data_IF_574013329816
#
_entry.id   IF_574013329816
#
_cell.length_a   1.000
_cell.length_b   1.000
_cell.length_c   1.000
_cell.angle_alpha   90.00
_cell.angle_beta   90.00
_cell.angle_gamma   90.00
#
_symmetry.space_group_name_H-M   'P 1'
#
loop_
_entity.id
_entity.type
_entity.pdbx_description
1 polymer ?
#
# COMPACT_ATOMS: atom_id res chain seq x y z
N UNK A 1 14.30 -4.19 -22.16
CA UNK A 1 13.80 -2.99 -22.18
C UNK A 1 14.61 -2.14 -20.98
N UNK A 2 15.38 -1.09 -21.38
CA UNK A 2 16.32 -0.52 -20.17
C UNK A 2 15.31 0.68 -19.20
N UNK A 3 14.71 -0.47 -17.62
CA UNK A 3 14.53 0.49 -17.16
C UNK A 3 15.19 1.73 -16.88
N UNK A 4 14.51 2.85 -17.12
CA UNK A 4 14.93 3.97 -16.47
C UNK A 4 15.91 4.22 -15.40
N UNK A 5 16.75 4.86 -15.15
CA UNK A 5 17.47 4.95 -13.23
C UNK A 5 16.34 5.41 -12.84
N UNK A 6 15.84 5.09 -11.76
CA UNK A 6 15.51 5.32 -10.49
C UNK A 6 16.28 5.65 -9.45
N UNK A 7 16.22 7.09 -9.18
CA UNK A 7 17.06 8.14 -8.39
C UNK A 7 16.66 7.74 -7.18
N UNK A 8 17.22 6.68 -5.72
CA UNK A 8 16.18 7.07 -4.51
C UNK A 8 17.29 7.73 -3.71
N UNK A 9 16.54 8.52 -2.51
CA UNK A 9 17.38 9.35 -1.22
C UNK A 9 17.00 8.85 0.00
N UNK A 10 17.37 8.41 0.62
CA UNK A 10 17.58 7.44 2.29
C UNK A 10 16.94 6.41 2.35
N UNK A 11 17.22 5.61 1.26
CA UNK A 11 16.69 4.27 1.43
C UNK A 11 18.09 3.25 1.93
N UNK A 12 17.70 2.45 2.92
CA UNK A 12 18.71 1.35 2.76
C UNK A 12 18.54 0.45 1.81
N UNK A 13 19.75 -0.54 1.65
CA UNK A 13 19.60 -1.73 0.70
C UNK A 13 18.53 -2.45 1.07
N UNK A 14 17.92 -2.69 2.02
CA UNK A 14 16.71 -3.75 2.29
C UNK A 14 15.52 -4.21 1.79
N UNK A 15 14.95 -2.41 1.10
CA UNK A 15 13.96 -2.27 0.12
C UNK A 15 13.95 -2.65 -0.86
N UNK A 16 15.11 -3.48 -1.61
CA UNK A 16 15.32 -3.99 -2.68
C UNK A 16 15.43 -5.32 -2.93
N UNK A 17 14.48 -5.97 -1.59
CA UNK A 17 14.95 -7.64 -1.74
C UNK A 17 13.14 -8.17 -2.06
N UNK A 18 12.25 -7.25 -2.20
CA UNK A 18 10.66 -7.58 -2.62
C UNK A 18 10.60 -7.80 -4.19
N UNK A 19 11.45 -8.82 -4.22
CA UNK A 19 11.04 -8.98 -5.93
C UNK A 19 9.28 -9.21 -6.82
N UNK A 20 9.00 -10.35 -5.71
CA UNK A 20 7.48 -10.69 -5.42
C UNK A 20 7.02 -9.50 -6.41
N UNK A 21 6.53 -8.36 -5.44
CA UNK A 21 5.90 -7.35 -5.64
C UNK A 21 6.34 -5.88 -6.78
N UNK A 22 7.58 -6.61 -7.69
CA UNK A 22 7.75 -5.75 -8.62
C UNK A 22 7.51 -6.94 -9.77
N UNK A 23 7.58 -7.84 -9.52
CA UNK A 23 7.15 -8.91 -10.58
C UNK A 23 5.85 -9.03 -10.95
N UNK A 24 4.66 -8.70 -9.53
CA UNK A 24 3.57 -8.37 -9.76
C UNK A 24 2.97 -6.51 -10.92
N UNK A 25 4.32 -6.00 -10.33
CA UNK A 25 4.06 -4.35 -10.86
C UNK A 25 4.41 -4.71 -12.48
N UNK A 26 5.36 -5.62 -12.62
CA UNK A 26 5.87 -5.28 -14.28
C UNK A 26 4.80 -5.98 -15.15
N UNK A 27 3.86 -6.98 -14.61
CA UNK A 27 2.96 -7.72 -15.66
C UNK A 27 1.75 -6.64 -15.67
N UNK A 28 1.66 -5.45 -14.86
CA UNK A 28 0.57 -4.76 -15.07
C UNK A 28 0.76 -4.13 -16.62
N UNK A 29 -0.14 -3.75 -17.08
CA UNK A 29 -0.67 -3.27 -18.75
C UNK A 29 0.25 -1.35 -18.61
N UNK A 30 1.06 -0.71 -19.59
CA UNK A 30 1.32 0.35 -19.54
C UNK A 30 0.25 1.59 -19.32
N UNK A 31 0.13 2.26 -19.12
CA UNK A 31 -1.30 3.47 -18.68
C UNK A 31 -2.08 3.35 -18.09
N UNK A 32 -2.11 1.44 -17.64
CA UNK A 32 -2.87 1.49 -16.25
C UNK A 32 -2.90 2.36 -14.94
N UNK A 33 -3.84 2.41 -14.32
CA UNK A 33 -4.27 2.91 -12.85
C UNK A 33 -3.46 2.27 -12.11
N UNK A 34 -3.09 2.84 -11.15
CA UNK A 34 -2.09 1.63 -10.08
C UNK A 34 -1.63 2.44 -8.80
N UNK A 35 -2.66 2.25 -7.71
CA UNK A 35 -2.62 2.50 -6.41
C UNK A 35 -1.82 1.88 -5.27
N UNK A 36 -0.92 2.65 -4.90
CA UNK A 36 -0.06 1.96 -3.80
C UNK A 36 -0.51 2.66 -2.14
N UNK A 37 -0.82 1.49 -1.80
CA UNK A 37 -1.39 2.30 -0.40
C UNK A 37 -0.20 1.77 0.51
N UNK A 38 0.01 2.61 1.12
CA UNK A 38 1.14 2.19 1.96
C UNK A 38 2.75 2.63 1.50
N UNK A 39 2.35 3.54 0.76
CA UNK A 39 3.58 4.03 -0.35
C UNK A 39 5.26 4.62 0.39
N UNK A 40 5.28 4.53 1.69
CA UNK A 40 6.64 4.53 2.35
C UNK A 40 7.47 5.86 1.94
N UNK A 41 8.46 5.60 1.08
CA UNK A 41 9.39 6.17 0.13
C UNK A 41 9.07 6.31 -1.23
N UNK A 42 8.07 5.39 -1.15
CA UNK A 42 7.69 6.03 -3.00
C UNK A 42 8.28 4.56 -3.64
N UNK A 43 8.93 3.04 -3.20
CA UNK A 43 9.77 2.32 -3.84
C UNK A 43 8.82 2.15 -5.36
N UNK A 44 7.80 1.34 -4.82
CA UNK A 44 6.58 1.03 -5.75
C UNK A 44 6.04 1.88 -6.89
N UNK A 45 5.80 2.99 -6.05
CA UNK A 45 5.15 4.03 -6.74
C UNK A 45 6.30 4.33 -8.14
N UNK A 46 7.15 4.58 -7.90
CA UNK A 46 7.87 4.70 -8.89
C UNK A 46 8.36 3.73 -9.76
N UNK A 47 8.62 2.36 -9.48
CA UNK A 47 9.00 1.44 -10.01
C UNK A 47 7.26 1.47 -11.23
N UNK A 48 6.41 1.43 -10.88
CA UNK A 48 5.21 1.96 -11.44
C UNK A 48 5.21 2.46 -12.62
N UNK A 49 5.78 3.87 -12.13
CA UNK A 49 5.86 5.25 -12.89
C UNK A 49 6.74 4.93 -13.67
N UNK A 50 7.90 4.40 -13.88
CA UNK A 50 9.21 3.93 -15.03
C UNK A 50 8.64 2.98 -15.63
N UNK A 51 7.71 2.05 -15.39
CA UNK A 51 6.97 1.02 -16.09
C UNK A 51 5.62 1.75 -17.03
N UNK A 52 5.49 3.14 -16.87
CA UNK A 52 4.34 4.30 -17.72
C UNK A 52 2.93 3.68 -16.54
N UNK A 53 2.77 3.39 -15.49
CA UNK A 53 1.82 3.39 -15.32
C UNK A 53 0.88 4.93 -14.57
N UNK A 54 0.11 5.20 -14.63
CA UNK A 54 -1.10 6.77 -13.92
C UNK A 54 -0.47 6.01 -12.31
N UNK A 55 0.73 6.06 -11.45
CA UNK A 55 0.21 6.10 -10.11
C UNK A 55 -0.24 6.66 -9.15
N UNK A 56 -0.91 6.32 -8.06
CA UNK A 56 -1.44 6.96 -7.14
C UNK A 56 -1.22 6.70 -5.90
N UNK A 57 -0.19 7.30 -4.69
CA UNK A 57 0.31 6.84 -3.53
C UNK A 57 0.34 7.18 -2.45
N UNK A 58 -0.64 6.56 -1.62
CA UNK A 58 -1.09 6.92 -0.31
C UNK A 58 0.16 6.31 1.10
N UNK A 59 0.49 7.54 1.51
CA UNK A 59 1.38 7.10 2.71
C UNK A 59 0.82 8.35 3.77
N UNK A 60 0.78 7.69 5.16
CA UNK A 60 0.03 8.03 6.10
C UNK A 60 0.69 8.80 7.34
N UNK A 61 2.59 8.36 7.47
CA UNK A 61 3.18 8.68 8.41
C UNK A 61 3.81 10.28 7.49
N UNK A 62 3.65 11.55 8.10
CA UNK A 62 4.48 12.36 7.02
C UNK A 62 5.66 12.77 6.54
N UNK A 63 6.37 11.99 7.96
CA UNK A 63 8.11 11.96 7.54
C UNK A 63 8.01 11.10 6.14
N UNK A 64 7.55 9.89 6.03
CA UNK A 64 7.70 9.09 4.60
C UNK A 64 7.50 9.82 3.33
N UNK A 65 6.06 10.18 3.91
CA UNK A 65 5.42 11.34 2.79
C UNK A 65 7.02 12.22 2.24
N UNK A 66 7.01 13.36 3.11
CA UNK A 66 7.88 13.58 2.72
C UNK A 66 9.18 13.48 1.96
N UNK A 67 9.17 12.45 2.19
CA UNK A 67 10.53 11.35 1.45
C UNK A 67 10.18 11.27 0.08
N UNK A 68 8.81 10.43 0.14
CA UNK A 68 7.96 9.66 -0.97
C UNK A 68 7.80 11.20 -2.29
N UNK A 69 7.53 12.65 -1.62
CA UNK A 69 7.62 13.67 -2.54
C UNK A 69 8.85 14.08 -2.99
N UNK A 70 10.18 14.09 -2.09
CA UNK A 70 11.26 14.37 -2.63
C UNK A 70 11.82 12.94 -3.66
N UNK A 71 11.36 11.77 -3.37
CA UNK A 71 11.55 11.07 -4.70
C UNK A 71 10.92 11.14 -5.70
N UNK A 72 9.96 11.57 -6.31
CA UNK A 72 8.94 12.02 -6.71
C UNK A 72 9.52 13.24 -7.15
N UNK A 73 9.95 13.99 -6.99
CA UNK A 73 10.53 15.24 -7.44
C UNK A 73 12.03 15.02 -8.48
N UNK A 74 12.45 13.98 -7.96
CA UNK A 74 14.14 13.96 -8.16
C UNK A 74 13.68 12.74 -9.95
N UNK A 75 12.48 12.08 -9.73
CA UNK A 75 12.38 11.19 -10.76
C UNK A 75 10.87 11.54 -11.54
N UNK A 76 10.97 12.80 -11.81
CA UNK A 76 9.75 13.82 -12.13
C UNK A 76 10.05 13.22 -14.06
N UNK A 77 11.23 12.67 -14.84
CA UNK A 77 11.00 12.36 -16.03
C UNK A 77 10.48 11.23 -16.14
N UNK A 78 9.96 10.08 -15.37
CA UNK A 78 9.64 8.93 -15.36
C UNK A 78 8.32 8.73 -16.51
N UNK A 79 8.21 7.88 -17.05
CA UNK A 79 7.66 7.69 -17.85
C UNK A 79 6.21 7.56 -18.09
N UNK A 80 5.57 7.40 -16.69
CA UNK A 80 4.34 7.25 -16.45
C UNK A 80 3.85 8.82 -15.25
N UNK A 81 2.96 8.91 -14.15
CA UNK A 81 2.57 9.58 -13.48
C UNK A 81 2.54 9.22 -12.23
N UNK A 82 2.90 10.23 -11.00
CA UNK A 82 2.75 9.99 -9.44
C UNK A 82 1.69 10.88 -9.37
N UNK A 83 0.85 10.19 -8.10
CA UNK A 83 0.22 11.32 -7.69
C UNK A 83 -0.15 11.20 -5.96
N UNK A 84 0.63 11.85 -5.10
CA UNK A 84 1.29 11.11 -3.66
C UNK A 84 0.19 11.79 -2.90
N UNK A 85 -0.48 11.33 -1.85
CA UNK A 85 -1.35 11.64 -0.77
C UNK A 85 -1.36 11.14 0.62
N UNK A 86 -0.40 12.74 1.59
CA UNK A 86 -0.27 11.90 2.76
C UNK A 86 -1.70 11.70 3.94
N UNK A 87 -1.96 10.65 3.62
CA UNK A 87 -3.50 10.11 4.24
C UNK A 87 -2.76 8.48 4.87
N UNK A 88 -3.36 8.39 6.01
CA UNK A 88 -3.93 6.89 6.10
C UNK A 88 -5.46 6.13 5.26
N UNK A 89 -5.08 4.87 4.93
CA UNK A 89 -6.25 4.16 4.31
C UNK A 89 -7.09 3.37 4.97
N UNK A 90 -8.11 3.24 5.34
CA UNK A 90 -9.12 2.54 5.85
C UNK A 90 -10.03 2.03 5.16
N UNK A 91 -11.48 1.55 6.08
CA UNK A 91 -12.91 1.38 5.68
C UNK A 91 -13.55 2.90 6.51
N UNK A 92 -13.47 3.44 6.41
CA UNK A 92 -13.80 5.24 7.21
C UNK A 92 -12.56 6.50 6.79
N UNK A 93 -13.48 7.16 6.84
CA UNK A 93 -12.72 8.19 6.81
C UNK A 93 -12.88 9.36 8.06
N UNK A 94 -11.84 10.35 8.63
CA UNK A 94 -11.72 11.01 9.93
C UNK A 94 -10.51 11.32 10.23
N UNK A 95 -10.11 11.46 11.94
CA UNK A 95 -9.25 11.30 12.32
C UNK A 95 -8.46 10.15 13.08
N UNK A 96 -7.78 9.79 13.03
CA UNK A 96 -7.55 8.46 13.61
C UNK A 96 -6.03 8.41 14.25
N UNK A 97 -5.60 7.81 15.98
CA UNK A 97 -4.49 7.62 16.43
C UNK A 97 -3.12 6.73 15.26
N UNK A 98 -2.02 7.18 14.79
CA UNK A 98 -1.07 6.50 14.21
C UNK A 98 -0.30 6.39 15.39
N UNK A 99 0.06 5.00 15.71
CA UNK A 99 1.05 4.87 16.62
C UNK A 99 2.28 4.16 16.28
N UNK A 100 3.44 4.17 16.96
CA UNK A 100 4.48 3.83 16.23
C UNK A 100 5.98 3.98 17.27
N UNK A 101 6.92 3.58 17.37
CA UNK A 101 8.06 3.02 18.01
C UNK A 101 8.96 4.01 18.07
N UNK A 102 9.45 4.40 16.77
CA UNK A 102 10.33 5.69 16.30
C UNK A 102 10.38 6.39 15.42
N UNK A 103 10.56 7.05 14.94
CA UNK A 103 10.40 8.45 14.62
C UNK A 103 11.13 8.43 12.97
N UNK A 104 11.70 7.19 12.57
CA UNK A 104 12.86 7.28 11.28
C UNK A 104 12.34 6.99 9.79
N UNK A 105 12.63 7.71 9.27
CA UNK A 105 12.56 8.13 8.12
C UNK A 105 12.69 6.94 6.81
N UNK A 106 11.76 5.89 6.19
CA UNK A 106 11.69 4.95 5.48
C UNK A 106 11.38 3.58 6.74
N UNK A 107 10.92 3.89 8.22
CA UNK A 107 10.85 3.28 8.58
C UNK A 107 9.34 2.68 8.72
N UNK A 108 9.61 1.10 9.31
CA UNK A 108 8.29 0.49 9.10
C UNK A 108 7.92 0.05 10.52
N UNK A 109 6.59 -0.34 10.18
CA UNK A 109 6.07 -0.72 11.88
C UNK A 109 5.27 0.81 12.62
N UNK A 110 4.45 1.37 11.43
CA UNK A 110 3.46 2.62 11.89
C UNK A 110 2.13 2.46 11.24
N UNK A 111 1.67 2.03 12.78
CA UNK A 111 -0.11 1.36 12.51
C UNK A 111 -0.85 2.06 12.62
N UNK A 112 -2.15 1.80 12.66
CA UNK A 112 -3.29 2.28 12.84
C UNK A 112 -4.04 1.86 14.05
N UNK A 113 -4.43 2.72 15.02
CA UNK A 113 -5.22 2.55 16.32
C UNK A 113 -6.85 2.36 16.21
N UNK A 114 -6.60 1.20 15.61
CA UNK A 114 -8.04 0.13 15.35
C UNK A 114 -8.63 -1.09 16.18
N UNK A 115 -9.67 -1.27 16.25
CA UNK A 115 -10.24 -2.30 16.79
C UNK A 115 -10.28 -3.58 16.07
N UNK A 116 -10.48 -3.45 14.79
CA UNK A 116 -10.40 -4.32 13.88
C UNK A 116 -8.99 -4.80 13.12
N UNK A 117 -7.43 -3.91 14.10
CA UNK A 117 -6.63 -3.86 13.66
C UNK A 117 -6.12 -5.95 12.88
N UNK A 118 -5.19 -6.00 11.76
CA UNK A 118 -4.89 -7.27 11.32
C UNK A 118 -3.75 -7.37 11.14
N UNK A 119 -3.05 -6.62 11.70
CA UNK A 119 -1.33 -6.94 11.36
C UNK A 119 -1.09 -8.06 12.39
N UNK A 120 0.40 -8.22 12.39
CA UNK A 120 1.22 -9.12 13.69
C UNK A 120 1.72 -8.32 14.94
N UNK A 121 1.64 -6.94 14.65
CA UNK A 121 1.78 -6.21 15.80
C UNK A 121 1.00 -6.20 17.28
N UNK A 122 1.01 -6.16 18.32
CA UNK A 122 0.66 -5.59 19.59
C UNK A 122 0.46 -4.19 19.63
N UNK A 123 -0.83 -3.27 19.88
CA UNK A 123 -0.70 -1.85 20.15
C UNK A 123 0.03 -1.68 21.21
N UNK A 124 0.21 -2.19 22.37
CA UNK A 124 0.86 -2.59 23.30
C UNK A 124 2.52 -2.18 23.36
N UNK A 125 3.32 -2.58 21.80
CA UNK A 125 4.86 -2.62 21.21
C UNK A 125 4.77 -1.12 21.28
N UNK A 126 3.84 -0.09 20.84
CA UNK A 126 4.48 1.09 20.64
C UNK A 126 4.01 2.08 21.56
N UNK A 127 4.78 2.96 21.79
CA UNK A 127 4.90 4.08 22.70
C UNK A 127 4.68 5.69 22.54
N UNK A 128 4.67 5.45 20.87
CA UNK A 128 4.18 7.47 20.61
C UNK A 128 3.26 7.16 20.13
N UNK A 129 2.57 8.05 19.35
CA UNK A 129 1.03 8.70 18.78
C UNK A 129 1.02 9.60 18.12
N UNK A 130 0.43 9.98 17.07
CA UNK A 130 0.45 10.71 16.28
C UNK A 130 -0.94 10.96 15.63
N UNK A 131 -2.23 11.71 16.05
CA UNK A 131 -3.38 12.37 15.26
C UNK A 131 -2.85 12.78 13.55
N UNK A 132 -3.45 11.17 12.71
CA UNK A 132 -3.54 11.92 11.33
C UNK A 132 -4.91 11.82 10.67
N UNK A 133 -4.90 12.00 9.21
CA UNK A 133 -6.16 11.97 8.22
C UNK A 133 -5.85 10.63 7.84
N UNK A 134 -7.16 10.09 8.31
CA UNK A 134 -7.79 8.72 7.75
C UNK A 134 -9.08 8.95 6.22
N UNK A 135 -8.51 8.10 5.16
CA UNK A 135 -9.89 8.30 4.50
C UNK A 135 -10.21 6.60 4.24
N UNK A 136 -11.77 6.42 4.07
CA UNK A 136 -12.14 5.42 3.40
C UNK A 136 -11.82 6.16 1.04
N UNK A 137 -11.53 5.19 0.99
CA UNK A 137 -10.79 5.40 -0.86
C UNK A 137 -11.84 5.68 -1.29
N UNK A 138 -12.94 4.85 -1.45
CA UNK A 138 -14.28 5.18 -1.89
C UNK A 138 -14.44 6.93 -2.64
N UNK A 139 -14.78 7.00 -0.60
CA UNK A 139 -15.18 7.96 -0.53
C UNK A 139 -14.22 9.46 -1.28
N UNK A 140 -13.18 9.42 -1.29
CA UNK A 140 -11.67 10.32 -1.60
C UNK A 140 -11.73 10.23 -2.81
N UNK A 141 -11.84 9.03 -3.77
CA UNK A 141 -12.16 9.33 -4.94
C UNK A 141 -13.38 9.45 -6.07
N UNK A 142 -14.31 9.55 -5.21
CA UNK A 142 -15.69 10.50 -5.25
C UNK A 142 -15.56 12.00 -5.11
N UNK A 143 -14.61 12.17 -4.06
CA UNK A 143 -14.43 14.28 -3.57
C UNK A 143 -13.75 14.16 -4.97
N UNK A 144 -12.31 13.39 -5.28
CA UNK A 144 -11.53 14.56 -5.67
C UNK A 144 -11.29 14.13 -7.12
N UNK A 145 -12.65 13.31 -7.35
CA UNK A 145 -12.97 13.13 -9.07
C UNK A 145 -11.69 12.18 -10.05
N UNK A 146 -10.88 11.05 -8.84
CA UNK A 146 -9.44 10.54 -9.48
C UNK A 146 -10.33 8.89 -10.32
N UNK A 147 -9.69 8.40 -10.83
CA UNK A 147 -10.07 6.97 -11.72
C UNK A 147 -9.73 6.03 -10.27
N UNK A 148 -10.78 5.19 -10.38
CA UNK A 148 -10.91 4.12 -9.94
C UNK A 148 -9.44 3.14 -9.86
N UNK A 149 -9.25 2.49 -9.38
CA UNK A 149 -7.71 1.73 -9.43
C UNK A 149 -8.42 0.78 -10.05
N UNK A 150 -7.26 0.33 -11.44
CA UNK A 150 -7.63 -1.12 -12.06
C UNK A 150 -5.98 -2.42 -11.70
N UNK A 151 -5.40 -1.87 -10.54
CA UNK A 151 -4.21 -2.30 -9.49
C UNK A 151 -4.07 -1.97 -8.65
N UNK A 152 -3.96 -2.81 -7.19
CA UNK A 152 -3.77 -1.98 -6.12
C UNK A 152 -2.14 -2.80 -5.35
N UNK A 153 -1.46 -2.24 -5.00
CA UNK A 153 -0.60 -2.86 -3.99
C UNK A 153 -0.57 -2.28 -2.33
N UNK A 154 -1.56 -3.08 -1.47
CA UNK A 154 -2.31 -2.86 -0.72
C UNK A 154 -0.78 -3.76 0.67
N UNK A 155 -0.37 -3.12 1.19
CA UNK A 155 0.66 -3.00 2.29
C UNK A 155 0.66 -1.64 3.53
N UNK A 156 -0.35 -1.56 4.81
CA UNK A 156 -0.74 -0.79 5.32
C UNK A 156 -0.74 -1.16 6.57
N UNK A 157 0.15 -2.26 6.94
CA UNK A 157 0.40 -2.63 8.19
C UNK A 157 -0.77 -2.68 9.46
N UNK A 158 -1.62 -3.62 8.96
CA UNK A 158 -2.60 -4.20 9.66
C UNK A 158 -3.92 -3.32 9.64
N UNK A 159 -3.64 -2.58 8.74
CA UNK A 159 -5.77 -1.90 8.12
C UNK A 159 -6.28 -2.44 6.93
N UNK A 160 -5.44 -3.51 6.62
CA UNK A 160 -6.06 -4.55 5.31
C UNK A 160 -7.64 -5.12 5.72
N UNK A 161 -7.59 -5.42 6.70
CA UNK A 161 -8.94 -6.28 6.82
C UNK A 161 -10.37 -4.43 6.64
N UNK A 162 -9.95 -3.65 7.50
CA UNK A 162 -10.69 -2.48 7.75
C UNK A 162 -10.69 -1.78 6.44
N UNK A 163 -9.70 -1.68 5.40
CA UNK A 163 -9.83 -0.77 3.82
C UNK A 163 -10.96 -2.20 3.50
N UNK A 164 -10.84 -3.57 3.03
CA UNK A 164 -11.21 -4.46 2.11
C UNK A 164 -13.19 -4.21 2.80
N UNK A 165 -13.54 -4.36 4.35
CA UNK A 165 -14.37 -4.17 4.33
C UNK A 165 -15.04 -2.98 4.30
N UNK A 166 -14.90 -1.65 3.79
CA UNK A 166 -15.11 -0.62 3.80
C UNK A 166 -14.77 0.28 2.50
N UNK A 167 -14.35 -0.48 1.66
CA UNK A 167 -14.08 0.16 -0.05
C UNK A 167 -14.59 -0.96 -1.32
N UNK A 168 -15.88 -1.52 -1.10
CA UNK A 168 -16.34 -2.26 -2.01
C UNK A 168 -16.61 -1.68 -3.95
N UNK A 169 -16.21 -0.26 -3.70
CA UNK A 169 -16.27 0.01 -5.49
C UNK A 169 -14.84 0.18 -5.16
N UNK A 170 -13.50 0.15 -4.77
CA UNK A 170 -12.70 0.36 -5.40
C UNK A 170 -12.08 -1.56 -5.77
N UNK A 171 -12.93 -2.26 -4.48
CA UNK A 171 -12.38 -3.90 -5.11
C UNK A 171 -13.34 -4.27 -6.11
N UNK A 172 -14.39 -3.52 -6.57
CA UNK A 172 -15.22 -3.88 -7.24
C UNK A 172 -14.60 -3.86 -8.88
N UNK A 173 -13.62 -2.41 -9.01
CA UNK A 173 -13.30 -1.94 -10.05
C UNK A 173 -11.85 -2.49 -10.42
N UNK A 174 -11.11 -3.27 -9.09
CA UNK A 174 -10.28 -3.41 -9.48
C UNK A 174 -9.86 -4.97 -10.11
N UNK A 175 -8.99 -5.28 -11.04
CA UNK A 175 -8.48 -6.52 -12.15
C UNK A 175 -7.89 -7.17 -11.18
N UNK A 176 -6.97 -6.75 -10.42
CA UNK A 176 -5.40 -7.22 -9.85
C UNK A 176 -5.13 -6.83 -8.43
N UNK A 177 -4.83 -7.20 -7.54
CA UNK A 177 -4.18 -6.74 -6.98
C UNK A 177 -2.79 -7.36 -5.75
N UNK A 178 -1.75 -7.10 -4.97
CA UNK A 178 -0.88 -7.89 -4.26
C UNK A 178 -1.19 -7.42 -3.09
N UNK A 179 -1.49 -7.91 -2.03
CA UNK A 179 -1.75 -7.65 -0.72
C UNK A 179 -0.52 -8.17 0.33
N UNK A 180 -0.59 -7.48 1.88
CA UNK A 180 0.34 -8.32 2.61
C UNK A 180 -0.58 -8.66 4.11
N UNK A 181 -0.72 -10.10 3.99
CA UNK A 181 -1.32 -10.40 4.97
C UNK A 181 -0.72 -11.27 6.22
N UNK A 182 -1.39 -11.32 7.03
CA UNK A 182 -1.00 -12.08 8.03
C UNK A 182 -1.45 -12.85 8.67
N UNK A 183 -0.74 -14.60 8.48
CA UNK A 183 -1.88 -16.17 8.17
C UNK A 183 -2.10 -16.55 9.63
N UNK A 184 -1.72 -15.87 10.67
CA UNK A 184 -2.07 -15.90 12.42
C UNK A 184 -2.88 -15.26 12.71
N UNK A 185 -3.17 -13.83 12.06
CA UNK A 185 -4.56 -13.26 12.40
C UNK A 185 -5.85 -13.56 12.38
N UNK A 186 -6.66 -12.96 13.17
CA UNK A 186 -7.95 -13.56 13.57
C UNK A 186 -9.16 -12.95 12.34
N UNK A 187 -8.95 -12.37 11.48
CA UNK A 187 -9.03 -11.31 10.60
C UNK A 187 -8.61 -12.31 9.09
N UNK A 188 -7.52 -13.37 8.65
CA UNK A 188 -6.88 -13.51 7.22
C UNK A 188 -8.17 -14.51 6.87
N UNK A 189 -9.31 -15.32 7.13
CA UNK A 189 -9.74 -15.98 6.49
C UNK A 189 -11.13 -15.05 6.26
N UNK A 190 -11.78 -13.98 6.18
CA UNK A 190 -12.67 -12.75 6.60
C UNK A 190 -11.67 -11.90 5.33
N UNK A 191 -10.25 -11.68 5.11
CA UNK A 191 -9.57 -11.20 4.04
C UNK A 191 -9.88 -11.63 2.91
N UNK A 192 -9.56 -12.62 2.55
CA UNK A 192 -9.41 -13.83 1.77
C UNK A 192 -11.13 -14.01 1.26
N UNK A 193 -11.97 -14.20 1.90
CA UNK A 193 -13.57 -14.48 1.66
C UNK A 193 -13.89 -13.19 1.20
N UNK A 194 -13.83 -11.78 1.90
CA UNK A 194 -14.18 -10.43 0.84
C UNK A 194 -13.44 -10.72 -0.36
N UNK A 195 -12.23 -10.58 -0.54
CA UNK A 195 -11.62 -10.84 -1.67
C UNK A 195 -12.49 -11.91 -3.00
N UNK A 196 -12.60 -12.79 -2.62
CA UNK A 196 -13.38 -14.01 -3.17
C UNK A 196 -14.65 -13.75 -3.66
N UNK A 197 -14.99 -13.31 -2.82
CA UNK A 197 -16.70 -12.31 -2.69
C UNK A 197 -16.80 -11.63 -4.18
N UNK A 198 -15.90 -10.87 -4.46
CA UNK A 198 -15.64 -9.71 -5.53
C UNK A 198 -14.99 -10.55 -6.95
N UNK A 199 -14.91 -11.75 -6.61
CA UNK A 199 -14.45 -12.45 -7.47
C UNK A 199 -12.85 -12.54 -7.77
N UNK A 200 -11.87 -12.21 -7.11
CA UNK A 200 -10.36 -12.41 -6.80
C UNK A 200 -10.26 -14.09 -6.46
N UNK A 201 -9.05 -14.58 -7.24
CA UNK A 201 -8.66 -15.45 -7.05
C UNK A 201 -7.02 -15.22 -6.49
N UNK A 202 -6.41 -16.35 -5.66
CA UNK A 202 -5.43 -16.40 -4.97
C UNK A 202 -4.27 -16.81 -6.28
N UNK A 203 -3.55 -15.95 -6.99
CA UNK A 203 -2.58 -16.87 -8.21
C UNK A 203 -1.36 -17.13 -7.98
N UNK A 204 -0.93 -16.68 -6.69
CA UNK A 204 0.62 -16.34 -6.22
C UNK A 204 0.29 -16.42 -4.64
N UNK A 205 1.31 -17.11 -3.85
CA UNK A 205 1.41 -16.54 -2.63
C UNK A 205 3.28 -16.35 -1.93
N UNK A 206 4.00 -15.58 -1.89
CA UNK A 206 5.10 -14.93 -1.12
C UNK A 206 5.22 -15.10 0.06
N UNK A 207 6.50 -15.54 0.47
CA UNK A 207 7.12 -15.50 1.90
C UNK A 207 7.46 -13.86 2.30
N UNK A 208 7.16 -13.58 3.52
CA UNK A 208 8.11 -12.18 3.94
C UNK A 208 9.35 -12.34 4.01
N UNK A 209 11.03 -12.46 4.06
CA UNK A 209 11.20 -12.94 4.58
C UNK A 209 11.69 -12.21 6.02
N UNK A 210 12.05 -13.25 6.92
CA UNK A 210 12.24 -12.78 8.68
C UNK A 210 10.54 -12.79 9.44
N UNK A 211 9.57 -13.26 8.52
CA UNK A 211 8.26 -13.24 9.11
C UNK A 211 7.35 -14.28 8.75
N UNK A 212 7.58 -15.35 9.67
CA UNK A 212 7.29 -16.81 9.32
C UNK A 212 5.67 -16.86 9.08
N UNK A 213 4.33 -15.80 9.63
CA UNK A 213 3.28 -15.58 8.69
C UNK A 213 2.65 -14.96 8.51
N UNK A 214 3.74 -13.84 7.77
CA UNK A 214 3.13 -12.31 6.88
C UNK A 214 3.78 -13.38 5.73
N UNK A 215 2.73 -12.79 4.33
CA UNK A 215 2.77 -13.19 2.96
C UNK A 215 2.27 -12.31 2.25
N UNK A 216 3.08 -12.07 1.09
CA UNK A 216 2.14 -11.17 -0.02
C UNK A 216 1.42 -12.31 -0.64
N UNK A 217 0.18 -11.52 -1.15
CA UNK A 217 -0.92 -12.57 -2.39
C UNK A 217 -0.98 -11.69 -2.76
N UNK A 218 -0.86 -12.51 -4.20
CA UNK A 218 -1.32 -12.19 -4.90
C UNK A 218 -2.65 -12.44 -5.89
N UNK A 219 -3.97 -11.53 -6.25
CA UNK A 219 -5.27 -12.04 -6.50
C UNK A 219 -5.47 -11.46 -7.54
N UNK A 220 -6.18 -11.89 -8.50
CA UNK A 220 -6.44 -11.54 -10.03
C UNK A 220 -8.00 -12.05 -10.62
N UNK A 221 -9.04 -10.84 -11.22
CA UNK A 221 -10.03 -11.41 -11.48
C UNK A 221 -10.21 -12.18 -12.82
#
# INVERSE_FOLDING_TARGET
MSVEVIIFKNVSNEHFKEDNIKEFIKDIPEGSVFYDLGANLGWFSLYGSALGLNTYAFEMDKFNFDGLEENIWWNKSLKGSIKAYNKGVAGFSGKCDMLYTNEEIGGHNKILDLEDFSGPHKTEDFHMKRQIDVINLDEFIKELNLPYPEYLKIDIDGSEYSFLKGNPETLNNAKGLVIELCTSNKFFDECVNILESFGFVITKKYEIPGWDDGFNYVFIK
#
